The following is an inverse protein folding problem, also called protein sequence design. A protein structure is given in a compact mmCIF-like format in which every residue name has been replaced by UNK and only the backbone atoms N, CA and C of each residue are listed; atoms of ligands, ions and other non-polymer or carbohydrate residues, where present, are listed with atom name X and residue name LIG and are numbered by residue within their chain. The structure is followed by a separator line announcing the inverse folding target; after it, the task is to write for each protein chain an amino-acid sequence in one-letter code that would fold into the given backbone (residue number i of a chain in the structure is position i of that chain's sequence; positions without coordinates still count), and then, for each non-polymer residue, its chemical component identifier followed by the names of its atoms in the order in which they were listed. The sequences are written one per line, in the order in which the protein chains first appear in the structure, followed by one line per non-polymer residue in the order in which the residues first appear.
data_IF_508987648816
#
_entry.id   IF_508987648816
#
_cell.length_a   1.000
_cell.length_b   1.000
_cell.length_c   1.000
_cell.angle_alpha   90.00
_cell.angle_beta   90.00
_cell.angle_gamma   90.00
#
_symmetry.space_group_name_H-M   'P 1'
#
loop_
_entity.id
_entity.type
_entity.pdbx_description
1 polymer ?
#
# COMPACT_ATOMS: atom_id res chain seq x y z
N UNK A 1 9.70 -9.20 8.84
CA UNK A 1 8.42 -8.21 9.31
C UNK A 1 8.91 -7.10 9.64
N UNK A 2 8.47 -6.12 8.75
CA UNK A 2 9.22 -4.51 8.56
C UNK A 2 8.03 -3.76 8.86
N UNK A 3 7.82 -2.56 9.32
CA UNK A 3 6.41 -1.58 9.96
C UNK A 3 7.56 -0.45 9.79
N UNK A 4 6.74 0.62 8.50
CA UNK A 4 6.75 2.38 8.68
C UNK A 4 6.21 2.71 9.83
N UNK A 5 6.95 3.85 10.29
CA UNK A 5 6.40 4.75 11.40
C UNK A 5 6.38 6.18 11.12
N UNK A 6 5.26 6.78 10.98
CA UNK A 6 5.81 8.19 10.34
C UNK A 6 5.45 9.22 11.61
N UNK A 7 6.86 10.17 11.92
CA UNK A 7 6.78 11.56 12.55
C UNK A 7 5.82 12.34 11.64
N UNK A 8 4.69 12.47 12.12
CA UNK A 8 3.73 13.60 11.45
C UNK A 8 2.87 13.19 10.45
N UNK A 9 2.31 11.89 9.65
CA UNK A 9 1.40 12.40 8.93
C UNK A 9 -0.51 12.25 9.92
N UNK A 10 -0.23 13.79 10.00
CA UNK A 10 -1.86 13.73 10.83
C UNK A 10 -2.85 12.63 10.23
N UNK A 11 -3.47 12.14 10.84
CA UNK A 11 -4.48 10.62 10.50
C UNK A 11 -5.34 11.67 10.01
N UNK A 12 -5.48 12.50 10.15
CA UNK A 12 -7.41 13.66 9.87
C UNK A 12 -7.08 14.47 8.37
N UNK A 13 -5.94 13.83 7.88
CA UNK A 13 -5.56 14.66 6.62
C UNK A 13 -6.17 13.97 5.41
N UNK A 14 -7.72 14.69 5.08
CA UNK A 14 -8.65 14.30 4.10
C UNK A 14 -8.30 14.71 3.07
N UNK A 15 -8.79 14.29 1.75
CA UNK A 15 -9.30 14.40 0.17
C UNK A 15 -9.44 16.35 0.30
N UNK A 16 -8.61 17.27 -0.44
CA UNK A 16 -8.99 18.16 -1.08
C UNK A 16 -10.17 18.42 -1.52
N UNK A 17 -11.00 18.94 -1.55
CA UNK A 17 -11.90 18.97 -2.51
C UNK A 17 -12.68 20.44 -2.87
N UNK A 18 -13.06 20.59 -4.46
CA UNK A 18 -13.41 22.08 -5.08
C UNK A 18 -14.75 21.70 -4.62
N UNK A 19 -15.31 23.00 -4.47
CA UNK A 19 -16.97 23.66 -4.28
C UNK A 19 -17.72 22.58 -4.95
N UNK A 20 -17.58 21.76 -5.62
CA UNK A 20 -18.26 21.21 -6.20
C UNK A 20 -18.31 19.26 -5.79
N UNK A 21 -17.45 19.28 -5.46
CA UNK A 21 -17.53 17.94 -4.29
C UNK A 21 -16.47 17.03 -5.26
N UNK A 22 -15.86 17.74 -5.87
CA UNK A 22 -14.91 16.68 -6.92
C UNK A 22 -13.12 16.64 -6.12
N UNK A 23 -12.26 15.90 -6.15
CA UNK A 23 -10.83 15.81 -5.37
C UNK A 23 -10.15 16.78 -6.32
N UNK A 24 -9.20 17.84 -6.20
CA UNK A 24 -8.52 18.92 -6.11
C UNK A 24 -7.20 18.26 -5.88
N UNK A 25 -6.76 17.56 -4.98
CA UNK A 25 -5.71 17.08 -4.34
C UNK A 25 -5.73 16.04 -3.33
N UNK A 26 -5.22 15.50 -3.16
CA UNK A 26 -4.89 14.15 -1.90
C UNK A 26 -3.55 14.91 -0.66
N UNK A 27 -4.33 14.78 0.08
CA UNK A 27 -2.94 15.45 1.34
C UNK A 27 -1.56 15.16 1.35
N UNK A 28 -0.58 15.92 0.13
CA UNK A 28 0.63 14.98 0.34
C UNK A 28 0.98 15.31 1.88
N UNK A 29 1.95 14.06 2.26
CA UNK A 29 2.41 14.26 3.35
C UNK A 29 3.41 15.23 3.55
N UNK A 30 3.90 15.67 4.69
CA UNK A 30 4.89 16.60 4.41
C UNK A 30 6.32 16.11 4.58
N UNK A 31 7.09 16.04 3.39
CA UNK A 31 8.34 15.67 3.57
C UNK A 31 9.22 15.48 4.83
N UNK A 32 9.52 14.58 5.08
CA UNK A 32 10.73 14.46 6.11
C UNK A 32 11.16 12.60 6.31
N UNK A 33 12.02 12.76 7.56
CA UNK A 33 12.51 11.67 8.43
C UNK A 33 11.78 10.23 8.11
N UNK A 34 11.98 9.38 7.73
CA UNK A 34 11.40 8.55 7.58
C UNK A 34 12.28 6.96 8.62
N UNK A 35 11.80 6.26 9.69
CA UNK A 35 12.37 5.46 10.26
C UNK A 35 11.86 4.23 10.01
N UNK A 36 12.16 2.99 9.28
CA UNK A 36 11.94 1.44 9.14
C UNK A 36 12.40 0.47 10.06
N UNK A 37 11.20 0.15 11.31
CA UNK A 37 11.79 -1.23 11.39
C UNK A 37 11.62 -2.34 11.22
N UNK A 38 12.57 -3.26 11.10
CA UNK A 38 13.12 -4.35 10.08
C UNK A 38 13.47 -5.62 11.30
N UNK A 39 12.61 -6.76 11.36
CA UNK A 39 12.98 -8.01 11.98
C UNK A 39 13.17 -9.01 10.59
N UNK A 40 14.40 -9.25 10.39
CA UNK A 40 14.59 -10.30 9.15
C UNK A 40 14.18 -11.69 9.74
N UNK A 41 14.58 -11.97 10.83
CA UNK A 41 14.15 -13.52 11.52
C UNK A 41 12.61 -13.82 12.02
N UNK A 42 12.08 -13.04 10.97
CA UNK A 42 10.27 -13.56 11.41
C UNK A 42 9.38 -13.52 10.11
N UNK A 43 9.26 -14.55 9.50
CA UNK A 43 8.56 -14.78 8.36
C UNK A 43 7.25 -15.00 8.46
N UNK A 44 6.47 -14.56 7.97
CA UNK A 44 5.58 -14.68 8.33
C UNK A 44 4.87 -15.22 6.56
N UNK A 45 3.92 -17.12 6.86
CA UNK A 45 3.12 -17.11 5.72
C UNK A 45 1.51 -17.03 6.15
N UNK A 46 1.14 -15.84 5.09
CA UNK A 46 -1.14 -16.11 5.91
C UNK A 46 -1.28 -16.78 4.47
N UNK A 47 -2.75 -17.43 4.74
CA UNK A 47 -3.48 -18.17 4.02
C UNK A 47 -5.12 -17.36 3.99
N UNK A 48 -5.45 -16.41 3.09
CA UNK A 48 -6.99 -16.08 2.86
C UNK A 48 -8.25 -17.56 3.06
N UNK A 49 -9.57 -16.79 3.44
CA UNK A 49 -10.60 -17.54 3.16
C UNK A 49 -10.82 -18.31 1.73
N UNK A 50 -10.40 -17.51 1.12
CA UNK A 50 -10.08 -18.02 -0.71
C UNK A 50 -9.23 -19.14 -0.95
N UNK A 51 -8.40 -19.59 0.00
CA UNK A 51 -6.94 -20.05 -0.73
C UNK A 51 -6.00 -19.12 -1.11
N UNK A 52 -5.85 -18.01 -1.10
CA UNK A 52 -4.69 -17.24 -1.47
C UNK A 52 -3.75 -17.51 -0.09
N UNK A 53 -2.45 -17.58 -0.48
CA UNK A 53 -1.37 -17.64 -0.11
C UNK A 53 -0.45 -16.37 -0.24
N UNK A 54 0.43 -15.60 0.86
CA UNK A 54 1.04 -15.16 0.31
C UNK A 54 2.13 -14.74 1.60
N UNK A 55 3.24 -14.94 0.96
CA UNK A 55 4.55 -14.92 1.55
C UNK A 55 4.84 -13.87 2.12
N UNK A 56 5.23 -13.47 3.07
CA UNK A 56 5.80 -11.98 3.97
C UNK A 56 7.59 -12.42 3.46
N UNK A 57 7.91 -12.70 2.52
CA UNK A 57 9.41 -12.51 2.53
C UNK A 57 9.99 -11.44 3.24
N UNK A 58 11.37 -11.43 4.07
CA UNK A 58 11.69 -10.37 4.41
C UNK A 58 12.32 -9.37 3.96
N UNK A 59 12.79 -9.32 2.57
CA UNK A 59 13.31 -8.51 1.72
C UNK A 59 11.87 -7.84 0.91
N UNK A 60 11.14 -8.74 0.84
CA UNK A 60 10.02 -8.34 0.16
C UNK A 60 8.95 -7.05 0.92
N UNK A 61 9.10 -7.45 2.04
CA UNK A 61 8.61 -6.92 3.20
C UNK A 61 9.05 -5.46 3.20
N UNK A 62 10.45 -5.41 3.36
CA UNK A 62 11.83 -4.23 3.55
C UNK A 62 11.33 -3.21 2.32
N UNK A 63 11.45 -4.18 1.48
CA UNK A 63 10.79 -3.10 -0.04
C UNK A 63 9.72 -2.68 -0.30
N UNK A 64 8.55 -2.92 0.53
CA UNK A 64 7.40 -2.32 0.71
C UNK A 64 7.30 -1.03 2.05
N UNK A 65 7.90 -1.11 2.45
CA UNK A 65 8.22 -0.20 4.03
C UNK A 65 9.27 0.79 2.89
N UNK A 66 10.21 0.41 2.38
CA UNK A 66 11.00 1.51 1.35
C UNK A 66 10.09 2.53 0.75
N UNK A 67 8.88 1.48 -0.06
CA UNK A 67 8.37 2.31 -0.92
C UNK A 67 7.20 3.47 -0.43
N UNK A 68 6.68 3.07 1.03
CA UNK A 68 6.29 3.96 2.09
C UNK A 68 7.12 5.45 2.13
N UNK A 69 8.54 4.89 2.59
CA UNK A 69 9.93 5.92 2.64
C UNK A 69 9.64 6.85 1.88
N UNK A 70 10.10 6.35 0.56
CA UNK A 70 10.03 6.76 -0.82
C UNK A 70 9.00 7.63 -0.65
N UNK A 71 7.43 7.51 -0.82
CA UNK A 71 6.96 8.43 -0.82
C UNK A 71 6.52 9.72 -0.29
N UNK A 72 6.85 9.42 1.35
CA UNK A 72 7.16 9.99 2.59
C UNK A 72 8.45 11.18 2.06
N UNK A 73 9.45 10.78 1.63
CA UNK A 73 10.70 11.07 1.76
C UNK A 73 10.56 12.59 0.27
N UNK A 74 9.56 12.17 -0.71
CA UNK A 74 8.92 12.47 -1.62
C UNK A 74 7.55 13.86 -1.54
N UNK A 75 6.81 13.16 -0.53
CA UNK A 75 5.82 14.42 -0.31
C UNK A 75 4.42 13.47 -1.10
N UNK A 76 4.47 12.08 -1.49
CA UNK A 76 3.34 11.48 -2.14
C UNK A 76 2.90 10.86 -1.24
N UNK A 77 2.96 10.41 -0.34
CA UNK A 77 2.47 9.59 0.72
C UNK A 77 0.97 9.59 0.44
N UNK A 78 0.19 8.78 0.56
CA UNK A 78 -1.16 8.68 0.41
C UNK A 78 -2.00 8.43 1.59
N UNK A 79 -2.63 9.05 2.56
CA UNK A 79 -3.43 8.53 4.02
C UNK A 79 -4.64 8.37 3.62
N UNK A 80 -5.41 8.57 2.40
CA UNK A 80 -7.16 8.04 2.14
C UNK A 80 -6.92 6.42 2.31
N UNK A 81 -8.44 6.24 2.70
CA UNK A 81 -8.59 4.80 2.68
C UNK A 81 -9.36 4.29 1.46
N UNK A 82 -8.55 3.32 0.72
CA UNK A 82 -9.59 2.66 -0.62
C UNK A 82 -11.06 2.31 -0.70
N UNK A 83 -11.16 3.35 -1.39
CA UNK A 83 -13.29 2.70 -1.73
C UNK A 83 -13.24 2.59 -3.44
N UNK A 84 -12.11 2.07 -3.61
CA UNK A 84 -12.54 1.09 -4.86
C UNK A 84 -13.30 -0.07 -5.13
N UNK A 85 -13.33 -1.02 -6.11
CA UNK A 85 -13.95 -1.97 -6.42
C UNK A 85 -13.53 -3.63 -5.59
N UNK A 86 -12.18 -3.29 -5.48
CA UNK A 86 -11.85 -4.12 -4.53
C UNK A 86 -12.30 -4.39 -2.90
N UNK A 87 -13.14 -5.57 -2.49
CA UNK A 87 -13.89 -5.51 -1.79
C UNK A 87 -13.06 -6.07 -0.58
N UNK A 88 -12.17 -6.55 -0.71
CA UNK A 88 -11.07 -6.70 0.13
C UNK A 88 -10.26 -6.20 1.00
N UNK A 89 -9.76 -4.81 0.24
CA UNK A 89 -9.12 -3.85 0.44
C UNK A 89 -10.18 -2.63 0.85
N UNK A 90 -11.11 -2.65 1.11
CA UNK A 90 -12.09 -1.46 0.70
C UNK A 90 -12.11 -0.86 2.19
N UNK A 91 -11.18 -0.70 3.07
CA UNK A 91 -10.13 -0.24 4.43
C UNK A 91 -9.02 0.27 4.73
N UNK A 92 -8.19 -0.32 3.96
CA UNK A 92 -6.76 -0.22 3.29
C UNK A 92 -6.65 1.06 2.76
N UNK A 93 -5.51 1.46 3.59
CA UNK A 93 -4.89 2.80 3.01
C UNK A 93 -4.42 2.78 1.82
N UNK A 94 -4.83 4.01 0.98
CA UNK A 94 -4.19 3.99 -0.31
C UNK A 94 -2.76 3.98 -0.93
N UNK A 95 -1.96 4.28 0.58
CA UNK A 95 -0.37 4.27 0.44
C UNK A 95 0.03 2.84 0.66
N UNK A 96 -0.21 1.61 1.49
CA UNK A 96 -0.56 0.27 1.26
C UNK A 96 -0.61 -0.45 -0.12
N UNK A 97 -1.66 0.14 -1.25
CA UNK A 97 -1.77 -0.32 -2.47
C UNK A 97 -0.67 0.42 -3.51
N UNK A 98 -0.51 1.37 -3.39
CA UNK A 98 0.89 2.19 -3.59
C UNK A 98 2.00 1.66 -3.22
N UNK A 99 2.64 1.17 -2.57
CA UNK A 99 4.04 0.42 -1.72
C UNK A 99 3.47 -0.81 -2.32
N UNK A 100 2.50 -1.91 -2.64
CA UNK A 100 2.20 -3.40 -3.14
C UNK A 100 2.26 -2.90 -4.60
N UNK A 101 1.73 -1.88 -5.08
CA UNK A 101 1.89 -2.10 -6.74
C UNK A 101 0.21 -2.47 -7.23
N UNK A 102 -0.83 -2.15 -7.00
CA UNK A 102 -1.34 -2.30 -6.79
C UNK A 102 -2.85 -0.96 -7.78
N UNK A 103 -3.77 -1.31 -8.08
CA UNK A 103 -4.19 -0.21 -8.91
C UNK A 103 -4.93 0.56 -7.87
N UNK A 104 -5.38 1.95 -7.66
CA UNK A 104 -5.63 2.64 -7.22
C UNK A 104 -6.93 3.63 -7.45
N UNK A 105 -7.75 3.67 -6.57
CA UNK A 105 -9.23 4.75 -6.87
C UNK A 105 -8.43 6.45 -6.51
N UNK A 106 -8.18 7.02 -7.67
CA UNK A 106 -8.16 8.35 -7.86
C UNK A 106 -8.42 9.44 -7.72
N UNK A 107 -10.27 9.24 -7.68
CA UNK A 107 -10.57 9.96 -7.29
C UNK A 107 -12.27 9.58 -6.23
N UNK A 108 -11.72 8.75 -5.53
CA UNK A 108 -12.99 8.25 -4.92
C UNK A 108 -14.36 7.89 -5.74
N UNK A 109 -14.31 7.29 -6.88
CA UNK A 109 -15.62 7.65 -7.29
C UNK A 109 -15.32 5.50 -8.26
N UNK A 110 -16.26 5.35 -7.78
CA UNK A 110 -15.88 3.51 -7.89
C UNK A 110 -16.13 3.48 -9.12
N UNK A 111 -16.75 4.76 -9.93
CA UNK A 111 -17.35 4.63 -11.59
C UNK A 111 -16.18 4.55 -12.52
N UNK A 112 -14.89 5.19 -12.01
CA UNK A 112 -13.82 5.79 -12.78
C UNK A 112 -12.98 4.38 -12.75
N UNK A 113 -12.20 4.74 -13.59
CA UNK A 113 -10.86 3.18 -13.81
C UNK A 113 -9.93 3.63 -12.88
N UNK A 114 -9.92 2.47 -11.71
CA UNK A 114 -8.57 2.36 -11.05
C UNK A 114 -7.08 2.11 -11.78
N UNK A 115 -6.19 2.92 -11.34
CA UNK A 115 -4.79 2.74 -12.08
C UNK A 115 -3.56 3.10 -11.25
N UNK A 116 -2.21 2.78 -11.27
CA UNK A 116 -1.24 2.65 -10.66
C UNK A 116 -1.02 4.33 -11.04
N UNK A 117 -0.59 4.44 -9.51
CA UNK A 117 -0.39 6.01 -9.18
C UNK A 117 1.19 6.06 -9.83
N UNK A 118 1.59 5.94 -11.30
CA UNK A 118 2.94 5.65 -12.27
C UNK A 118 3.50 7.45 -12.22
N UNK A 119 2.40 8.46 -11.99
CA UNK A 119 2.67 10.00 -12.24
C UNK A 119 3.35 10.30 -10.46
N UNK A 120 3.06 9.73 -9.26
CA UNK A 120 3.70 9.92 -7.99
C UNK A 120 4.69 8.79 -7.57
N UNK A 121 4.85 7.54 -8.02
CA UNK A 121 5.42 6.35 -7.69
C UNK A 121 6.18 5.44 -8.82
N UNK A 122 6.89 5.16 -8.81
CA UNK A 122 7.66 4.49 -10.05
C UNK A 122 7.04 2.77 -9.65
N UNK A 123 6.00 2.52 -10.84
CA UNK A 123 5.95 0.90 -10.87
C UNK A 123 6.91 -0.18 -10.20
N UNK A 124 8.39 0.43 -10.98
CA UNK A 124 9.48 -0.37 -10.28
C UNK A 124 9.92 -0.42 -8.90
N UNK A 125 9.43 0.26 -7.99
CA UNK A 125 9.93 0.82 -6.88
C UNK A 125 8.35 0.24 -6.17
N UNK A 126 7.80 -1.02 -6.23
CA UNK A 126 6.70 -1.49 -5.64
C UNK A 126 7.23 -3.04 -5.32
N UNK A 127 6.71 -3.76 -4.24
CA UNK A 127 6.44 -4.38 -3.60
C UNK A 127 6.10 -5.83 -4.81
N UNK A 128 5.08 -5.48 -5.53
CA UNK A 128 4.80 -6.10 -6.74
C UNK A 128 5.80 -6.70 -8.23
N UNK A 129 7.20 -5.30 -7.76
CA UNK A 129 7.85 -5.22 -8.60
C UNK A 129 9.27 -6.50 -8.60
N UNK A 130 9.01 -5.97 -7.18
CA UNK A 130 10.40 -7.07 -6.46
C UNK A 130 9.81 -8.42 -6.48
N UNK A 131 8.50 -8.58 -6.15
CA UNK A 131 8.65 -10.12 -6.58
C UNK A 131 8.26 -10.64 -7.89
N UNK A 132 7.74 -10.14 -8.59
CA UNK A 132 8.64 -10.42 -10.20
C UNK A 132 9.52 -10.36 -10.45
N UNK A 133 10.70 -9.70 -9.97
CA UNK A 133 12.01 -9.88 -10.08
C UNK A 133 12.77 -11.06 -9.26
N UNK A 134 11.93 -11.45 -8.36
CA UNK A 134 11.80 -12.96 -8.16
C UNK A 134 11.34 -14.10 -8.23
N UNK A 135 10.56 -14.08 -9.09
CA UNK A 135 9.50 -15.03 -9.93
C UNK A 135 8.79 -15.58 -8.84
N UNK A 136 8.14 -14.40 -8.26
CA UNK A 136 7.51 -14.71 -6.82
C UNK A 136 5.70 -13.92 -7.34
N UNK A 137 5.22 -15.04 -7.22
CA UNK A 137 3.54 -14.76 -7.61
C UNK A 137 3.70 -13.32 -7.04
N UNK A 138 2.74 -12.03 -7.70
CA UNK A 138 2.58 -10.86 -7.50
C UNK A 138 1.20 -11.31 -6.44
N UNK A 139 1.20 -10.24 -5.82
CA UNK A 139 -0.30 -10.01 -4.32
C UNK A 139 -1.36 -9.12 -5.71
N UNK A 140 -2.42 -9.66 -6.06
CA UNK A 140 -3.55 -9.19 -6.18
C UNK A 140 -4.61 -8.39 -5.19
N UNK A 141 -4.43 -8.32 -3.54
CA UNK A 141 -5.15 -7.67 -2.89
C UNK A 141 -3.61 -7.37 -1.32
N UNK A 142 -3.80 -5.83 -1.27
CA UNK A 142 -3.53 -5.68 -0.21
C UNK A 142 -3.09 -6.30 1.41
N UNK A 143 -4.87 -6.70 1.52
CA UNK A 143 -5.51 -7.11 2.50
C UNK A 143 -5.54 -8.34 2.22
N UNK A 144 -6.66 -9.73 3.06
CA UNK A 144 -6.85 -11.01 2.93
C UNK A 144 -8.04 -11.13 3.03
N UNK A 145 -8.90 -12.33 2.43
CA UNK A 145 -9.61 -12.53 2.65
C UNK A 145 -9.99 -12.84 4.29
N UNK A 146 -10.69 -12.54 4.82
CA UNK A 146 -11.05 -12.86 6.22
C UNK A 146 -12.52 -14.30 6.23
N UNK A 147 -12.13 -14.83 7.39
CA UNK A 147 -11.23 -15.10 8.19
C UNK A 147 -9.63 -15.65 7.68
N UNK A 148 -8.41 -14.98 7.84
CA UNK A 148 -7.06 -16.21 7.53
C UNK A 148 -6.56 -16.75 8.62
N UNK A 149 -6.05 -17.51 8.24
CA UNK A 149 -5.08 -18.27 9.45
C UNK A 149 -3.43 -17.92 8.73
N UNK A 150 -2.62 -17.72 10.09
CA UNK A 150 -0.73 -17.79 10.24
C UNK A 150 -0.84 -19.31 9.73
N UNK A 151 -0.29 -19.26 8.54
CA UNK A 151 1.04 -20.65 8.38
C UNK A 151 2.17 -20.81 9.12
N UNK A 152 2.48 -21.88 9.64
CA UNK A 152 3.95 -21.77 10.23
C UNK A 152 4.50 -23.08 9.86
N UNK A 153 5.78 -22.42 9.21
CA UNK A 153 6.81 -24.28 8.95
C UNK A 153 7.08 -25.17 10.04
#
# INVERSE_FOLDING_TARGET
RATFDTPGVDPTLQPAYDAKGNVTGYTKGTPGSSTIYYSPDIMLKVKGADNSVVDFLPSVSLFHEMAHAYDFTHGTLRGDVYAGKDAIDANVSEAERVATGLEMDHDANPKTDEKLDSVNHSDDLTENALRAEMNRDKREHYGFKQPFQIIRD
#
